data_IF_225770166460
#
_entry.id   IF_225770166460
#
_cell.length_a   1.000
_cell.length_b   1.000
_cell.length_c   1.000
_cell.angle_alpha   90.00
_cell.angle_beta   90.00
_cell.angle_gamma   90.00
#
_symmetry.space_group_name_H-M   'P 1'
#
loop_
_entity.id
_entity.type
_entity.pdbx_description
1 polymer ?
#
# COMPACT_ATOMS: atom_id res chain seq x y z
N UNK A 1 12.67 -5.60 13.01
CA UNK A 1 12.80 -6.54 13.61
C UNK A 1 11.68 -7.08 12.39
N UNK A 2 11.76 -8.55 11.26
CA UNK A 2 10.93 -9.10 10.63
C UNK A 2 9.71 -9.82 11.36
N UNK A 3 9.87 -10.33 12.94
CA UNK A 3 8.92 -11.28 13.64
C UNK A 3 8.19 -10.28 14.30
N UNK A 4 7.98 -9.14 14.20
CA UNK A 4 7.65 -7.87 14.92
C UNK A 4 6.36 -7.27 14.04
N UNK A 5 6.59 -7.37 12.72
CA UNK A 5 5.80 -7.29 11.38
C UNK A 5 4.51 -8.01 11.81
N UNK A 6 3.52 -6.78 11.67
CA UNK A 6 2.08 -7.37 11.88
C UNK A 6 0.99 -7.26 10.49
N UNK A 7 1.75 -5.62 9.67
CA UNK A 7 1.20 -5.31 8.61
C UNK A 7 2.28 -5.38 7.23
N UNK A 8 2.12 -5.40 6.29
CA UNK A 8 2.91 -5.56 5.22
C UNK A 8 1.90 -4.23 4.17
N UNK A 9 2.78 -3.00 4.16
CA UNK A 9 2.19 -1.83 2.98
C UNK A 9 3.07 -1.97 2.46
N UNK A 10 2.44 -2.70 1.06
CA UNK A 10 2.53 -2.86 -0.23
C UNK A 10 2.19 -1.04 -1.02
N UNK A 11 3.47 -0.47 -1.74
CA UNK A 11 2.82 0.78 -2.47
C UNK A 11 3.87 1.07 -4.05
N UNK A 12 3.98 1.99 -4.53
CA UNK A 12 4.25 2.45 -5.55
C UNK A 12 4.42 3.88 -5.48
N UNK A 13 5.75 4.66 -6.72
CA UNK A 13 6.21 5.79 -6.41
C UNK A 13 5.88 6.17 -5.08
N UNK A 14 6.11 7.80 -5.01
CA UNK A 14 6.07 8.96 -3.70
C UNK A 14 5.40 8.34 -2.47
N UNK A 15 4.50 7.97 -2.68
CA UNK A 15 3.95 7.64 -1.26
C UNK A 15 4.74 6.65 -0.02
N UNK A 16 5.06 6.48 -0.78
CA UNK A 16 5.92 5.51 0.07
C UNK A 16 7.48 5.98 0.59
N UNK A 17 7.62 6.77 0.50
CA UNK A 17 8.77 7.59 1.12
C UNK A 17 7.92 8.39 3.12
N UNK A 18 6.66 8.67 2.56
CA UNK A 18 5.45 9.42 3.66
C UNK A 18 5.12 8.20 4.39
N UNK A 19 4.71 7.21 3.73
CA UNK A 19 4.58 5.64 4.46
C UNK A 19 5.30 5.26 5.37
N UNK A 20 7.09 5.21 4.96
CA UNK A 20 8.10 5.07 5.77
C UNK A 20 8.65 6.38 6.57
N UNK A 21 8.45 7.38 6.81
CA UNK A 21 8.39 8.69 7.26
C UNK A 21 6.94 8.69 8.56
N UNK A 22 6.12 8.18 8.06
CA UNK A 22 5.33 7.73 9.73
C UNK A 22 5.06 6.51 10.40
N UNK A 23 6.08 5.84 9.77
CA UNK A 23 6.72 4.52 10.40
C UNK A 23 7.09 5.03 11.49
N UNK A 24 8.64 5.38 11.03
CA UNK A 24 9.58 6.04 11.66
C UNK A 24 9.18 6.80 13.14
N UNK A 25 8.18 7.66 12.73
CA UNK A 25 7.77 9.08 13.90
C UNK A 25 6.79 7.90 14.81
N UNK A 26 6.27 7.03 14.47
CA UNK A 26 4.58 6.25 15.18
C UNK A 26 5.70 4.93 16.23
N UNK A 27 6.60 4.50 15.62
CA UNK A 27 7.05 3.30 15.55
C UNK A 27 6.07 2.17 15.19
N UNK A 28 5.40 2.07 14.31
CA UNK A 28 4.18 1.00 14.06
C UNK A 28 4.97 0.10 13.33
N UNK A 29 4.43 -1.34 13.90
CA UNK A 29 5.73 -2.28 13.36
C UNK A 29 5.09 -3.00 12.03
N UNK A 30 4.89 -1.95 10.84
CA UNK A 30 4.46 -1.99 9.79
C UNK A 30 6.34 -2.03 9.25
N UNK A 31 6.18 -3.16 8.06
CA UNK A 31 7.48 -2.92 6.69
C UNK A 31 6.61 -2.52 5.80
N UNK A 32 7.41 -1.35 4.95
CA UNK A 32 6.67 -0.65 3.49
C UNK A 32 8.01 -1.40 2.71
N UNK A 33 6.82 -1.76 1.57
CA UNK A 33 7.60 -2.69 0.52
C UNK A 33 7.04 -2.02 -0.69
N UNK A 34 8.19 -1.34 -1.75
CA UNK A 34 7.67 -0.77 -3.06
C UNK A 34 7.79 -1.61 -3.93
N UNK A 35 6.70 -1.88 -5.11
CA UNK A 35 6.70 -1.83 -6.40
C UNK A 35 6.55 -0.87 -7.45
N UNK A 36 8.12 -1.29 -7.39
CA UNK A 36 8.58 -0.33 -8.44
C UNK A 36 8.25 -0.57 -9.65
N UNK A 37 7.97 -2.16 -10.39
CA UNK A 37 7.07 -2.45 -11.48
C UNK A 37 6.54 -3.22 -11.57
N UNK A 38 5.40 -2.22 -11.72
CA UNK A 38 3.95 -3.29 -11.57
C UNK A 38 3.77 -4.03 -13.12
N UNK A 39 4.14 -3.77 -14.26
CA UNK A 39 4.08 -4.27 -15.62
C UNK A 39 5.38 -4.55 -15.71
N UNK A 40 5.64 -5.59 -16.30
CA UNK A 40 5.19 -7.00 -16.13
C UNK A 40 4.97 -7.71 -14.46
N UNK A 41 4.16 -8.25 -14.37
CA UNK A 41 4.16 -8.64 -12.92
C UNK A 41 4.96 -8.98 -12.31
N UNK A 42 5.40 -9.14 -11.04
CA UNK A 42 6.75 -9.47 -10.33
C UNK A 42 6.22 -10.24 -9.26
N UNK A 43 5.70 -11.13 -9.96
CA UNK A 43 4.99 -12.32 -8.34
C UNK A 43 6.57 -13.08 -8.22
N UNK A 44 7.59 -13.19 -7.89
CA UNK A 44 8.85 -14.04 -7.92
C UNK A 44 9.17 -13.34 -6.68
N UNK A 45 9.58 -12.40 -6.90
CA UNK A 45 9.97 -11.02 -6.06
C UNK A 45 9.32 -10.68 -4.58
N UNK A 46 8.04 -10.81 -4.92
CA UNK A 46 6.74 -10.34 -4.16
C UNK A 46 6.85 -11.27 -3.07
N UNK A 47 6.94 -12.87 -3.68
CA UNK A 47 6.76 -14.08 -2.46
C UNK A 47 8.24 -13.87 -1.66
N UNK A 48 9.42 -14.03 -2.65
CA UNK A 48 10.36 -13.64 -1.70
C UNK A 48 10.40 -12.35 -0.84
N UNK A 49 9.90 -11.32 -0.98
CA UNK A 49 9.90 -10.46 0.19
C UNK A 49 8.38 -10.98 1.29
N UNK A 50 7.22 -11.31 0.88
CA UNK A 50 6.44 -11.92 1.72
C UNK A 50 6.98 -12.51 2.55
N UNK A 51 8.06 -13.41 2.37
CA UNK A 51 8.50 -14.70 3.07
C UNK A 51 9.35 -13.90 4.39
N UNK A 52 9.73 -13.13 4.03
CA UNK A 52 10.24 -12.36 5.52
C UNK A 52 9.36 -11.29 6.29
N UNK A 53 8.08 -11.57 5.97
CA UNK A 53 7.50 -11.39 7.14
C UNK A 53 6.52 -12.54 7.62
N UNK A 54 7.13 -13.81 8.00
CA UNK A 54 5.98 -14.78 8.42
C UNK A 54 4.40 -14.29 9.70
N UNK A 55 5.14 -13.48 10.33
CA UNK A 55 3.80 -13.19 11.04
C UNK A 55 2.89 -11.96 10.62
N UNK A 56 2.98 -11.56 9.60
CA UNK A 56 1.93 -10.43 8.97
C UNK A 56 0.45 -10.86 8.17
N UNK A 57 -0.45 -10.21 8.91
CA UNK A 57 -1.46 -11.05 8.92
C UNK A 57 -2.74 -10.05 7.73
N UNK A 58 -2.53 -8.97 7.79
CA UNK A 58 -3.14 -7.96 6.94
C UNK A 58 -2.02 -8.05 5.77
N UNK A 59 -1.91 -7.41 4.43
CA UNK A 59 -1.44 -6.81 3.56
C UNK A 59 -2.17 -5.68 3.32
N UNK A 60 -1.65 -4.32 3.18
CA UNK A 60 -2.58 -2.98 2.84
C UNK A 60 -1.57 -2.68 0.82
N UNK A 61 -2.83 -2.43 0.24
CA UNK A 61 -2.12 -1.43 -0.89
C UNK A 61 -2.24 0.16 -0.25
N UNK A 62 -1.46 0.79 -0.01
CA UNK A 62 -1.29 1.71 -0.39
C UNK A 62 -0.97 2.90 -1.68
N UNK A 63 -2.25 3.09 -1.83
CA UNK A 63 -2.40 4.67 -2.86
C UNK A 63 -2.23 6.04 -2.36
N UNK A 64 -2.27 7.03 -3.31
CA UNK A 64 -2.54 8.55 -2.99
C UNK A 64 -3.75 8.87 -4.02
N UNK A 65 -4.03 7.60 -4.97
CA UNK A 65 -4.64 8.41 -5.88
C UNK A 65 -6.13 7.42 -5.43
N UNK A 66 -7.52 8.03 -6.30
CA UNK A 66 -8.29 7.87 -5.91
C UNK A 66 -9.14 6.32 -5.93
N UNK A 67 -9.57 5.18 -5.41
CA UNK A 67 -9.80 4.22 -5.60
C UNK A 67 -10.07 3.37 -6.77
N UNK A 68 -10.85 4.11 -7.68
CA UNK A 68 -11.33 3.94 -8.78
C UNK A 68 -9.84 4.43 -9.59
N UNK A 69 -9.25 4.78 -9.53
CA UNK A 69 -7.86 4.77 -10.26
C UNK A 69 -6.58 4.12 -9.46
N UNK A 70 -5.47 4.48 -10.35
CA UNK A 70 -3.99 4.36 -9.73
C UNK A 70 -4.30 2.76 -10.32
N UNK A 71 -3.13 1.89 -9.47
CA UNK A 71 -2.72 0.82 -9.87
C UNK A 71 -3.52 -0.33 -8.97
N UNK A 72 -4.80 0.36 -7.98
CA UNK A 72 -5.41 -0.57 -7.10
C UNK A 72 -6.03 -2.28 -7.86
N UNK A 73 -6.93 -1.44 -8.95
CA UNK A 73 -7.58 -2.67 -9.43
C UNK A 73 -6.90 -3.77 -10.59
N UNK A 74 -6.06 -3.25 -10.81
CA UNK A 74 -4.48 -3.73 -11.50
C UNK A 74 -4.43 -5.13 -10.23
N UNK A 75 -3.88 -4.37 -9.37
CA UNK A 75 -3.07 -5.52 -8.12
C UNK A 75 -4.23 -6.37 -7.90
N UNK A 76 -5.20 -5.79 -7.46
CA UNK A 76 -6.65 -6.67 -6.51
C UNK A 76 -6.81 -7.98 -7.41
N UNK A 77 -6.77 -7.54 -9.15
CA UNK A 77 -6.62 -8.52 -10.20
C UNK A 77 -5.54 -9.65 -9.94
N UNK A 78 -4.48 -9.05 -9.97
CA UNK A 78 -3.14 -10.39 -9.71
C UNK A 78 -3.44 -10.61 -8.16
N UNK A 79 -4.50 -10.20 -7.21
CA UNK A 79 -4.07 -10.82 -6.05
C UNK A 79 -4.85 -12.15 -6.18
N UNK A 80 -6.16 -11.66 -6.56
CA UNK A 80 -6.94 -12.44 -7.13
C UNK A 80 -7.14 -13.83 -8.17
N UNK A 81 -6.39 -13.34 -9.00
CA UNK A 81 -5.82 -14.20 -9.51
C UNK A 81 -4.44 -15.59 -8.70
N UNK A 82 -4.09 -15.59 -7.79
CA UNK A 82 -2.82 -15.94 -6.74
C UNK A 82 -1.71 -15.33 -7.25
N UNK A 83 -1.51 -14.24 -8.02
CA UNK A 83 -0.30 -14.20 -8.37
C UNK A 83 0.57 -13.27 -7.21
N UNK A 84 -0.56 -13.15 -6.08
CA UNK A 84 0.41 -12.27 -4.99
C UNK A 84 -0.20 -13.34 -3.74
N UNK A 85 0.97 -13.66 -3.19
CA UNK A 85 0.24 -15.21 -2.22
C UNK A 85 -0.18 -14.19 -0.80
N UNK A 86 -1.39 -13.64 -0.46
CA UNK A 86 -1.74 -12.87 0.57
C UNK A 86 -3.26 -13.44 0.66
N UNK A 87 -3.47 -13.64 1.84
CA UNK A 87 -5.13 -13.77 2.08
C UNK A 87 -6.03 -12.15 2.65
N UNK A 88 -5.31 -11.12 3.04
CA UNK A 88 -6.04 -9.84 3.38
C UNK A 88 -5.59 -9.22 2.89
N UNK A 89 -5.82 -8.34 1.38
CA UNK A 89 -5.54 -7.69 0.61
C UNK A 89 -6.20 -6.30 0.65
N UNK A 90 -6.14 -5.25 1.65
CA UNK A 90 -7.05 -4.36 1.55
C UNK A 90 -6.30 -2.67 1.24
N UNK A 91 -6.83 -2.05 0.44
CA UNK A 91 -6.97 -0.99 0.03
C UNK A 91 -7.01 0.14 1.02
N UNK A 92 -5.82 0.86 1.38
CA UNK A 92 -5.55 1.86 1.70
C UNK A 92 -5.40 3.63 1.16
N UNK A 93 -6.61 4.26 0.23
CA UNK A 93 -6.31 5.03 -0.79
C UNK A 93 -7.59 6.30 -1.05
N UNK A 94 -7.52 6.97 -1.92
CA UNK A 94 -8.26 8.24 -1.31
C UNK A 94 -9.81 7.85 -1.91
N UNK A 95 -11.02 7.92 -1.66
CA UNK A 95 -12.31 7.55 -1.74
C UNK A 95 -12.41 7.72 -3.42
N UNK A 96 -13.49 7.16 -4.02
CA UNK A 96 -13.54 7.13 -5.45
C UNK A 96 -14.32 8.12 -5.78
N UNK A 97 -13.51 8.89 -6.76
CA UNK A 97 -14.01 10.60 -7.18
C UNK A 97 -13.34 10.13 -8.97
N UNK A 98 -14.41 11.23 -9.49
CA UNK A 98 -14.46 11.62 -10.76
C UNK A 98 -13.51 12.38 -11.07
N UNK A 99 -12.38 13.13 -10.57
CA UNK A 99 -11.44 13.84 -10.52
C UNK A 99 -10.45 13.16 -9.74
N UNK A 100 -8.93 12.80 -10.58
CA UNK A 100 -7.34 12.31 -10.16
C UNK A 100 -7.34 13.15 -8.61
N UNK A 101 -8.02 14.21 -8.19
CA UNK A 101 -7.71 15.25 -7.10
C UNK A 101 -8.69 16.14 -6.82
N UNK A 102 -8.85 16.33 -5.67
CA UNK A 102 -9.59 17.75 -5.03
C UNK A 102 -8.65 18.81 -5.53
N UNK A 103 -9.89 20.19 -5.76
CA UNK A 103 -9.38 21.19 -6.16
C UNK A 103 -8.55 22.29 -5.05
N UNK A 104 -8.79 22.01 -3.33
CA UNK A 104 -8.41 22.17 -2.44
C UNK A 104 -7.54 21.82 -1.91
N UNK A 105 -5.83 22.41 -1.69
CA UNK A 105 -4.80 22.49 -0.60
C UNK A 105 -5.23 21.85 0.69
N UNK A 106 -5.91 22.27 1.41
CA UNK A 106 -6.60 21.72 2.82
C UNK A 106 -7.31 20.75 2.83
N UNK A 107 -8.11 20.47 1.65
CA UNK A 107 -8.95 19.11 1.58
C UNK A 107 -7.75 17.77 1.21
N UNK A 108 -7.05 18.13 0.27
CA UNK A 108 -5.83 17.58 -0.21
C UNK A 108 -4.72 16.62 1.05
N UNK A 109 -4.07 17.94 2.01
CA UNK A 109 -3.48 17.89 3.01
C UNK A 109 -4.59 16.76 3.73
N UNK A 110 -5.59 17.09 4.34
CA UNK A 110 -6.54 16.37 5.30
C UNK A 110 -6.76 14.63 4.95
N UNK A 111 -6.87 14.51 3.37
CA UNK A 111 -6.99 12.94 2.71
C UNK A 111 -5.72 12.36 2.95
N UNK A 112 -4.97 13.19 2.59
CA UNK A 112 -3.44 12.46 2.77
C UNK A 112 -2.99 12.09 4.11
N UNK A 113 -3.72 13.08 5.10
CA UNK A 113 -3.34 12.56 7.06
C UNK A 113 -4.18 11.75 7.02
N UNK A 114 -5.42 11.11 6.20
CA UNK A 114 -6.27 10.55 6.86
C UNK A 114 -5.78 8.94 5.97
N UNK A 115 -4.98 8.72 5.47
CA UNK A 115 -4.07 7.38 4.50
C UNK A 115 -2.89 7.39 5.67
N UNK A 116 -2.61 8.36 6.03
CA UNK A 116 -0.97 8.11 6.86
C UNK A 116 -1.64 7.16 8.11
N UNK A 117 -3.05 7.92 8.72
CA UNK A 117 -3.67 7.10 10.07
C UNK A 117 -4.03 5.70 10.12
N UNK A 118 -4.51 5.26 8.93
CA UNK A 118 -4.67 4.00 8.44
C UNK A 118 -3.86 2.95 8.35
N UNK A 119 -2.70 3.27 8.63
CA UNK A 119 -1.48 2.73 8.31
C UNK A 119 -1.17 2.04 9.59
#
# INVERSE_FOLDING_TARGET
DPDSVRKVVLCSGKVAYDAMAHRDATGTPIAVVRIEQLYPWPAEQLSEIMALYPNAETVIWLQEEPANMGPWSYVRGRADEGALPVRDLVLVGRPESGSPACGSLGVHQHEFEQLMAEL
#
